data_IF_661929853112
#
_entry.id   IF_661929853112
#
_cell.length_a   1.000
_cell.length_b   1.000
_cell.length_c   1.000
_cell.angle_alpha   90.00
_cell.angle_beta   90.00
_cell.angle_gamma   90.00
#
_symmetry.space_group_name_H-M   'P 1'
#
loop_
_entity.id
_entity.type
_entity.pdbx_description
1 polymer ?
#
# COMPACT_ATOMS: atom_id res chain seq x y z
N UNK A 1 14.85 52.11 -23.52
CA UNK A 1 13.83 52.04 -22.12
C UNK A 1 13.77 52.95 -21.18
N UNK A 2 12.58 53.67 -20.75
CA UNK A 2 12.38 54.29 -19.98
C UNK A 2 12.96 54.86 -18.83
N UNK A 3 12.79 55.57 -17.60
CA UNK A 3 13.92 55.44 -16.63
C UNK A 3 12.41 56.60 -15.68
N UNK A 4 11.91 55.78 -14.89
CA UNK A 4 10.51 56.19 -13.84
C UNK A 4 11.43 56.32 -12.57
N UNK A 5 11.72 57.26 -12.48
CA UNK A 5 12.26 58.02 -10.24
C UNK A 5 10.85 58.45 -9.55
N UNK A 6 11.31 57.56 -8.53
CA UNK A 6 9.95 57.93 -7.58
C UNK A 6 10.53 58.19 -6.25
N UNK A 7 9.84 58.65 -5.44
CA UNK A 7 10.44 59.17 -4.16
C UNK A 7 9.28 58.82 -3.19
N UNK A 8 9.20 57.65 -2.32
CA UNK A 8 7.77 57.46 -1.38
C UNK A 8 7.78 57.95 -0.18
N UNK A 9 8.53 58.72 0.16
CA UNK A 9 8.26 59.63 1.76
C UNK A 9 7.62 61.09 1.47
N UNK A 10 7.32 61.30 0.19
CA UNK A 10 7.01 62.81 -0.27
C UNK A 10 5.73 62.85 -1.14
N UNK A 11 4.62 62.10 -0.22
CA UNK A 11 3.37 63.24 -1.47
C UNK A 11 2.68 64.32 -1.02
N UNK A 12 2.27 65.52 -2.03
CA UNK A 12 1.92 66.46 -1.44
C UNK A 12 0.32 66.72 -2.10
N UNK A 13 -0.07 65.41 -2.51
CA UNK A 13 -1.51 65.79 -3.20
C UNK A 13 -2.79 66.00 -2.17
N UNK A 14 -3.28 66.44 -2.44
CA UNK A 14 -4.62 66.49 -1.50
C UNK A 14 -5.39 65.23 -1.86
N UNK A 15 -5.72 64.36 -0.27
CA UNK A 15 -6.79 63.25 -0.27
C UNK A 15 -7.52 63.19 -1.66
N UNK A 16 -7.25 62.26 -2.01
CA UNK A 16 -8.76 61.81 -2.96
C UNK A 16 -10.17 61.95 -2.56
N UNK A 17 -10.53 63.02 -2.81
CA UNK A 17 -12.02 62.57 -2.30
C UNK A 17 -12.70 61.76 -2.96
N UNK A 18 -14.13 61.50 -3.19
CA UNK A 18 -14.46 59.97 -3.78
C UNK A 18 -14.57 60.39 -5.08
N UNK A 19 -13.93 59.20 -5.65
CA UNK A 19 -13.07 59.31 -7.14
C UNK A 19 -14.19 60.03 -7.91
N UNK A 20 -14.43 61.31 -8.25
CA UNK A 20 -14.38 61.76 -9.63
C UNK A 20 -13.83 61.66 -10.55
N UNK A 21 -14.15 61.31 -11.52
CA UNK A 21 -13.59 61.45 -12.54
C UNK A 21 -12.06 62.86 -12.87
N UNK A 22 -12.79 64.14 -12.05
CA UNK A 22 -12.50 64.98 -12.74
C UNK A 22 -11.17 65.27 -11.20
N UNK A 23 -10.93 64.75 -10.11
CA UNK A 23 -9.69 65.19 -9.21
C UNK A 23 -8.38 64.43 -10.20
N UNK A 24 -8.77 63.01 -10.97
CA UNK A 24 -7.50 62.59 -11.34
C UNK A 24 -7.17 63.15 -12.87
N UNK A 25 -7.44 64.63 -13.43
CA UNK A 25 -7.83 65.36 -14.40
C UNK A 25 -6.07 66.29 -13.85
N UNK A 26 -5.05 65.32 -13.89
CA UNK A 26 -3.39 66.00 -13.71
C UNK A 26 -3.70 66.46 -15.47
N UNK A 27 -2.96 67.75 -15.76
CA UNK A 27 -2.73 67.29 -17.09
C UNK A 27 -1.27 66.69 -17.24
N UNK A 28 -1.66 65.19 -17.56
CA UNK A 28 -0.82 64.34 -17.60
C UNK A 28 0.48 64.68 -19.01
N UNK A 29 0.16 64.80 -19.74
CA UNK A 29 0.80 65.81 -20.85
C UNK A 29 1.79 66.63 -20.85
N UNK A 30 1.84 67.20 -19.26
CA UNK A 30 3.09 68.34 -18.70
C UNK A 30 4.07 67.00 -18.68
N UNK A 31 4.66 66.77 -19.43
CA UNK A 31 6.40 66.26 -19.71
C UNK A 31 7.06 66.43 -18.57
N UNK A 32 7.28 67.90 -18.10
CA UNK A 32 8.32 68.20 -17.23
C UNK A 32 8.03 67.79 -15.67
N UNK A 33 6.64 66.64 -14.94
CA UNK A 33 6.34 66.62 -13.96
C UNK A 33 6.04 65.33 -13.93
N UNK A 34 5.59 64.47 -14.68
CA UNK A 34 5.60 63.52 -14.11
C UNK A 34 6.15 62.23 -15.40
N UNK A 35 6.73 61.07 -14.63
CA UNK A 35 7.20 60.31 -15.05
C UNK A 35 6.16 59.00 -16.19
N UNK A 36 6.29 59.27 -17.46
CA UNK A 36 5.69 58.69 -18.19
C UNK A 36 6.13 57.14 -19.09
N UNK A 37 4.97 56.22 -19.51
CA UNK A 37 5.17 55.08 -20.46
C UNK A 37 4.54 55.27 -21.59
N UNK A 38 4.40 54.84 -22.51
CA UNK A 38 3.55 54.92 -23.88
C UNK A 38 4.09 53.73 -24.90
N UNK A 39 3.20 53.50 -24.95
CA UNK A 39 3.10 51.97 -25.98
C UNK A 39 1.70 52.12 -26.70
N UNK A 40 2.03 50.99 -28.12
CA UNK A 40 1.02 50.53 -28.66
C UNK A 40 -0.23 49.73 -28.47
N UNK A 41 -1.39 49.35 -28.55
CA UNK A 41 -1.73 48.37 -28.70
C UNK A 41 -1.78 47.15 -29.36
N UNK A 42 -1.88 45.88 -28.13
CA UNK A 42 -1.53 44.27 -28.63
C UNK A 42 0.34 44.45 -28.83
N UNK A 43 1.10 45.57 -27.78
CA UNK A 43 2.26 45.19 -27.78
C UNK A 43 2.63 44.12 -26.85
N UNK A 44 3.93 43.22 -27.08
CA UNK A 44 3.69 42.06 -26.08
C UNK A 44 5.93 41.71 -25.70
N UNK A 45 5.53 42.04 -24.88
CA UNK A 45 7.15 41.97 -23.81
C UNK A 45 8.03 42.44 -24.28
N UNK A 46 8.37 43.64 -25.17
CA UNK A 46 9.14 44.47 -25.79
C UNK A 46 9.34 45.83 -24.68
N UNK A 47 8.33 46.21 -23.96
CA UNK A 47 8.32 47.40 -23.36
C UNK A 47 8.60 47.15 -21.82
N UNK A 48 9.89 47.83 -21.50
CA UNK A 48 10.33 48.06 -20.59
C UNK A 48 10.52 49.38 -19.95
N UNK A 49 10.62 49.30 -17.86
CA UNK A 49 11.10 50.62 -18.01
C UNK A 49 11.85 49.87 -16.56
N UNK A 50 13.27 50.74 -16.36
CA UNK A 50 14.02 51.24 -15.35
C UNK A 50 13.41 51.69 -13.99
N UNK A 51 13.11 51.34 -13.02
CA UNK A 51 12.61 51.79 -11.97
C UNK A 51 13.69 52.34 -10.60
N UNK A 52 13.91 53.22 -10.47
CA UNK A 52 14.17 53.64 -9.26
C UNK A 52 13.63 54.20 -7.90
N UNK A 53 14.24 54.02 -7.28
CA UNK A 53 12.81 54.48 -5.84
C UNK A 53 13.97 54.98 -4.42
N UNK A 54 13.51 55.96 -3.96
CA UNK A 54 14.11 56.88 -3.04
C UNK A 54 13.53 57.06 -1.95
N UNK A 55 14.18 57.30 -0.56
CA UNK A 55 13.07 57.35 0.52
C UNK A 55 13.92 58.52 1.32
N UNK A 56 13.70 59.13 1.71
CA UNK A 56 14.17 61.00 2.79
C UNK A 56 12.98 61.72 2.23
N UNK A 57 13.19 63.03 3.16
CA UNK A 57 13.10 64.25 2.82
C UNK A 57 13.50 64.64 1.46
N UNK A 58 12.63 66.30 0.72
CA UNK A 58 13.45 66.41 -0.13
C UNK A 58 14.83 67.13 0.16
N UNK A 59 15.53 67.45 1.05
CA UNK A 59 16.98 67.79 0.96
C UNK A 59 18.07 67.01 1.43
N UNK A 60 17.02 65.46 1.68
CA UNK A 60 18.29 64.52 1.85
C UNK A 60 17.61 62.64 1.21
N UNK A 61 17.39 63.15 -0.21
CA UNK A 61 16.83 61.50 -0.79
C UNK A 61 18.10 60.52 -0.64
N UNK A 62 17.93 59.39 -0.31
CA UNK A 62 18.79 58.12 -0.35
C UNK A 62 18.10 57.05 -0.93
N UNK A 63 18.47 56.21 -2.04
CA UNK A 63 17.74 55.06 -2.12
C UNK A 63 17.72 53.94 -1.45
N UNK A 64 16.04 53.38 -1.97
CA UNK A 64 15.21 52.81 -0.95
C UNK A 64 16.30 51.45 -0.87
N UNK A 65 16.45 50.27 -0.21
CA UNK A 65 17.11 49.18 -0.69
C UNK A 65 15.64 48.17 -0.62
N UNK A 66 15.94 47.13 -2.23
CA UNK A 66 14.77 46.98 -2.05
C UNK A 66 14.84 45.18 -1.84
N UNK A 67 16.24 45.00 -0.97
CA UNK A 67 16.67 43.64 -0.89
C UNK A 67 15.29 42.61 -0.48
N UNK A 68 14.80 41.61 -0.57
CA UNK A 68 14.13 40.62 -0.31
C UNK A 68 12.55 41.32 -0.44
N UNK A 69 12.31 42.21 -1.27
CA UNK A 69 11.52 42.77 -1.54
C UNK A 69 10.54 42.12 -3.28
N UNK A 70 9.06 42.51 -3.29
CA UNK A 70 9.03 42.00 -4.62
C UNK A 70 8.10 43.34 -4.88
N UNK A 71 7.97 43.85 -6.36
CA UNK A 71 7.78 44.86 -6.82
C UNK A 71 6.16 44.52 -7.95
N UNK A 72 5.48 44.98 -7.59
CA UNK A 72 4.20 44.80 -7.88
C UNK A 72 3.77 45.80 -8.65
N UNK A 73 3.17 45.78 -9.97
CA UNK A 73 2.65 46.62 -10.89
C UNK A 73 0.76 46.71 -10.86
N UNK A 74 0.46 47.95 -10.07
CA UNK A 74 -0.82 47.71 -9.70
C UNK A 74 -1.82 48.99 -10.96
N UNK A 75 -2.79 48.66 -11.58
CA UNK A 75 -3.42 49.98 -12.53
C UNK A 75 -5.00 49.55 -13.04
N UNK A 76 -5.50 50.84 -12.87
CA UNK A 76 -6.90 51.07 -13.89
C UNK A 76 -6.91 51.23 -15.11
N UNK A 77 -7.39 50.02 -15.67
CA UNK A 77 -6.99 50.28 -17.06
C UNK A 77 -8.14 51.32 -17.42
N UNK A 78 -7.68 52.04 -19.06
CA UNK A 78 -8.38 53.09 -19.71
C UNK A 78 -9.73 53.18 -19.67
N UNK A 79 -10.52 51.82 -19.84
CA UNK A 79 -11.73 51.78 -19.44
C UNK A 79 -12.42 51.96 -18.55
N UNK A 80 -11.90 51.87 -17.13
CA UNK A 80 -12.02 51.99 -15.62
C UNK A 80 -13.00 50.55 -15.05
N UNK A 81 -12.76 49.60 -15.88
CA UNK A 81 -13.57 48.22 -16.16
C UNK A 81 -12.43 47.33 -14.93
N UNK A 82 -11.76 47.25 -16.22
CA UNK A 82 -10.31 46.34 -15.90
C UNK A 82 -9.23 46.76 -14.77
N UNK A 83 -8.49 45.76 -14.50
CA UNK A 83 -7.02 45.94 -13.71
C UNK A 83 -5.86 45.46 -14.44
N UNK A 84 -4.83 45.78 -13.92
CA UNK A 84 -3.75 45.16 -14.21
C UNK A 84 -3.35 45.26 -12.33
N UNK A 85 -2.72 43.66 -12.25
CA UNK A 85 -1.98 43.57 -11.08
C UNK A 85 -1.11 42.33 -11.63
N UNK A 86 0.13 42.19 -11.26
CA UNK A 86 1.03 41.66 -12.17
C UNK A 86 2.78 41.72 -10.96
N UNK A 87 2.57 40.48 -10.61
CA UNK A 87 3.45 40.05 -9.58
C UNK A 87 4.37 39.50 -9.85
N UNK A 88 4.66 39.51 -10.91
CA UNK A 88 6.15 38.31 -12.05
C UNK A 88 7.27 38.93 -12.48
N UNK A 89 6.74 40.29 -13.38
CA UNK A 89 7.34 40.56 -14.33
C UNK A 89 8.31 41.59 -14.19
N UNK A 90 8.85 41.96 -12.43
CA UNK A 90 9.78 42.58 -11.96
C UNK A 90 11.23 41.76 -12.39
N UNK A 91 11.92 42.54 -12.30
CA UNK A 91 13.21 41.95 -12.16
C UNK A 91 15.12 43.05 -11.05
N UNK A 92 14.85 42.87 -9.98
CA UNK A 92 15.84 43.31 -9.39
C UNK A 92 17.28 43.84 -10.44
N UNK A 93 17.66 44.41 -10.58
CA UNK A 93 18.61 45.03 -10.71
C UNK A 93 20.48 45.94 -10.18
N UNK A 94 19.87 46.78 -8.84
CA UNK A 94 20.38 47.30 -8.13
C UNK A 94 19.61 47.48 -6.91
N UNK A 95 19.32 46.22 -6.18
CA UNK A 95 18.40 46.05 -5.08
C UNK A 95 19.19 47.08 -3.86
N UNK A 96 20.58 47.06 -3.79
CA UNK A 96 20.99 48.54 -2.90
C UNK A 96 20.46 49.70 -2.88
N UNK A 97 20.77 49.91 -4.50
CA UNK A 97 20.87 51.12 -4.94
C UNK A 97 19.16 51.41 -5.63
N UNK A 98 18.38 50.97 -5.03
CA UNK A 98 17.11 51.32 -5.07
C UNK A 98 15.94 51.12 -6.59
N UNK A 99 16.90 49.94 -7.66
CA UNK A 99 16.61 49.65 -8.85
C UNK A 99 15.96 48.34 -8.81
N UNK A 100 15.24 48.15 -9.81
CA UNK A 100 14.29 47.13 -10.57
C UNK A 100 14.29 47.54 -12.13
N UNK A 101 14.24 46.46 -13.28
CA UNK A 101 13.77 46.75 -14.38
C UNK A 101 11.95 45.94 -14.68
N UNK A 102 10.82 46.83 -14.84
CA UNK A 102 9.90 46.14 -15.20
C UNK A 102 9.55 45.91 -16.57
N UNK A 103 8.98 44.54 -16.73
CA UNK A 103 9.06 43.84 -17.99
C UNK A 103 7.13 44.34 -18.33
N UNK A 104 6.37 45.21 -18.90
CA UNK A 104 5.78 45.43 -19.27
C UNK A 104 4.36 44.18 -19.59
N UNK A 105 3.73 43.44 -19.24
CA UNK A 105 3.54 42.06 -19.77
C UNK A 105 2.08 42.57 -20.73
N UNK A 106 1.65 41.72 -21.61
CA UNK A 106 0.80 41.76 -22.98
C UNK A 106 -0.53 42.60 -22.49
N UNK A 107 -0.76 42.48 -21.35
CA UNK A 107 -2.34 42.71 -20.89
C UNK A 107 -2.67 44.37 -21.16
N UNK A 108 -1.22 44.37 -20.22
CA UNK A 108 -1.27 46.10 -20.34
C UNK A 108 -1.24 47.36 -21.36
N UNK A 109 -1.36 46.48 -22.56
CA UNK A 109 -1.32 47.38 -23.52
C UNK A 109 -2.69 46.48 -24.36
N UNK A 110 -3.64 46.05 -23.51
CA UNK A 110 -4.84 45.52 -24.36
C UNK A 110 -5.39 46.26 -24.80
N UNK A 111 -5.88 47.38 -23.94
CA UNK A 111 -7.03 48.74 -24.22
C UNK A 111 -6.08 49.81 -24.52
N UNK A 112 -6.60 50.57 -25.53
CA UNK A 112 -6.41 51.81 -26.05
C UNK A 112 -6.80 53.02 -24.94
N UNK A 113 -5.92 53.69 -24.83
CA UNK A 113 -6.38 55.13 -23.64
C UNK A 113 -5.19 55.45 -23.19
N UNK A 114 -5.46 56.19 -21.75
CA UNK A 114 -4.48 56.70 -20.61
C UNK A 114 -5.08 55.93 -19.38
N UNK A 115 -4.11 55.30 -18.92
CA UNK A 115 -4.64 54.49 -17.38
C UNK A 115 -5.03 55.33 -16.41
N UNK A 116 -6.32 55.06 -15.73
CA UNK A 116 -6.99 56.14 -14.82
C UNK A 116 -6.18 56.02 -13.52
N UNK A 117 -5.16 55.05 -13.32
CA UNK A 117 -4.32 55.17 -12.41
C UNK A 117 -3.18 53.81 -12.44
N UNK A 118 -2.46 53.98 -12.52
CA UNK A 118 -1.15 53.00 -12.28
C UNK A 118 0.14 53.48 -11.15
N UNK A 119 0.53 52.42 -10.64
CA UNK A 119 1.79 53.23 -9.95
C UNK A 119 2.51 51.31 -9.13
N UNK A 120 3.71 51.37 -8.75
CA UNK A 120 4.20 50.30 -8.15
C UNK A 120 3.85 49.88 -6.61
N UNK A 121 3.54 49.01 -6.61
CA UNK A 121 3.56 48.40 -4.42
C UNK A 121 4.79 47.71 -4.43
N UNK A 122 5.60 48.37 -3.96
CA UNK A 122 7.09 47.03 -2.96
C UNK A 122 6.21 46.58 -1.73
N UNK A 123 6.77 45.37 -2.03
CA UNK A 123 6.34 44.49 -0.74
C UNK A 123 7.29 43.77 -0.21
N UNK A 124 7.35 43.78 1.11
CA UNK A 124 8.46 42.94 2.37
C UNK A 124 8.50 41.73 2.21
N UNK A 125 9.35 40.83 1.34
CA UNK A 125 9.07 39.24 1.26
C UNK A 125 9.32 38.61 3.16
N UNK A 126 7.96 37.84 3.40
CA UNK A 126 8.12 37.24 4.55
C UNK A 126 7.22 37.96 6.16
N UNK A 127 7.29 39.54 5.62
CA UNK A 127 6.66 40.20 6.86
C UNK A 127 5.24 40.96 5.94
N UNK A 128 5.20 41.06 4.82
CA UNK A 128 3.64 41.74 3.81
C UNK A 128 3.82 43.74 4.06
N UNK A 129 4.76 43.45 4.69
CA UNK A 129 4.86 45.34 4.98
C UNK A 129 5.44 45.93 3.50
N UNK A 130 4.30 47.22 2.84
CA UNK A 130 4.38 47.50 1.71
C UNK A 130 4.27 49.32 1.79
N UNK A 131 5.04 49.51 0.39
CA UNK A 131 4.74 50.60 0.53
C UNK A 131 4.85 51.03 -1.15
N UNK A 132 3.68 51.79 -1.48
CA UNK A 132 3.69 51.94 -2.87
C UNK A 132 4.14 53.23 -3.52
N UNK A 133 4.57 53.28 -4.97
CA UNK A 133 5.08 55.29 -5.45
C UNK A 133 3.95 55.80 -5.71
N UNK A 134 4.40 56.86 -6.16
CA UNK A 134 3.18 57.66 -6.94
C UNK A 134 2.85 57.24 -8.22
N UNK A 135 1.85 57.57 -8.73
CA UNK A 135 1.38 56.97 -9.44
C UNK A 135 2.24 57.72 -10.94
N UNK A 136 2.21 56.94 -12.01
CA UNK A 136 3.19 57.54 -13.23
C UNK A 136 1.92 57.28 -14.27
N UNK A 137 2.19 58.21 -15.59
CA UNK A 137 1.68 58.64 -17.27
C UNK A 137 1.74 56.24 -17.70
N UNK A 138 0.67 56.49 -17.85
CA UNK A 138 0.58 55.10 -19.16
C UNK A 138 -0.55 55.42 -19.81
N UNK A 139 0.27 55.61 -21.10
CA UNK A 139 -0.63 55.35 -22.47
C UNK A 139 -0.36 54.68 -23.60
N UNK A 140 -1.97 53.90 -23.87
CA UNK A 140 -2.12 52.92 -24.99
C UNK A 140 -2.13 53.51 -26.41
N UNK A 141 -1.35 53.50 -27.42
CA UNK A 141 -1.99 53.98 -28.31
C UNK A 141 -2.59 53.23 -29.17
N UNK A 142 -3.82 53.60 -30.17
CA UNK A 142 -4.60 52.34 -30.67
C UNK A 142 -3.90 51.80 -31.64
N UNK A 143 -4.25 50.14 -31.64
CA UNK A 143 -3.20 49.96 -33.09
C UNK A 143 -4.56 49.58 -34.12
N UNK A 144 -4.49 50.65 -35.29
CA UNK A 144 -5.67 50.69 -36.09
C UNK A 144 -5.29 49.83 -37.19
N UNK A 145 -4.35 48.75 -37.23
CA UNK A 145 -3.99 48.12 -38.19
C UNK A 145 -4.39 46.39 -37.99
N UNK A 146 -4.09 46.52 -36.56
CA UNK A 146 -4.96 44.66 -36.22
C UNK A 146 -6.37 45.02 -35.74
N UNK A 147 -6.78 45.80 -35.34
CA UNK A 147 -7.71 45.92 -34.85
C UNK A 147 -8.75 46.29 -36.25
N UNK A 148 -8.53 46.02 -37.35
CA UNK A 148 -8.66 46.08 -39.02
C UNK A 148 -8.85 44.86 -39.52
N UNK A 149 -8.74 43.73 -38.14
CA UNK A 149 -8.28 42.47 -39.25
C UNK A 149 -9.84 42.14 -39.82
N UNK A 150 -9.89 40.97 -40.80
CA UNK A 150 -11.64 40.72 -40.76
C UNK A 150 -11.63 39.50 -40.43
N UNK A 151 -12.28 38.58 -39.54
CA UNK A 151 -12.71 38.21 -38.60
C UNK A 151 -11.98 36.79 -39.07
N UNK A 152 -11.65 36.15 -40.34
CA UNK A 152 -11.62 35.25 -41.40
C UNK A 152 -9.98 34.61 -41.00
N UNK A 153 -9.26 35.87 -40.52
CA UNK A 153 -7.52 36.10 -40.30
C UNK A 153 -7.49 34.80 -38.78
N UNK A 154 -8.75 35.18 -37.83
CA UNK A 154 -8.37 34.97 -36.80
C UNK A 154 -9.02 33.21 -36.28
N UNK A 155 -10.35 33.04 -37.29
CA UNK A 155 -10.60 31.91 -36.85
C UNK A 155 -10.16 30.68 -37.16
N UNK A 156 -8.85 30.59 -38.14
CA UNK A 156 -8.16 29.36 -37.97
C UNK A 156 -7.24 29.04 -37.66
N UNK A 157 -6.52 29.91 -36.69
CA UNK A 157 -5.78 29.60 -35.26
C UNK A 157 -6.61 29.18 -33.95
N UNK A 158 -7.70 29.55 -33.98
CA UNK A 158 -8.49 29.26 -33.23
C UNK A 158 -9.54 27.76 -33.45
N UNK A 159 -9.81 27.87 -34.68
CA UNK A 159 -9.80 26.00 -35.12
C UNK A 159 -9.09 25.22 -35.25
N UNK A 160 -7.53 25.92 -35.06
CA UNK A 160 -6.64 24.94 -34.80
C UNK A 160 -6.28 24.41 -33.15
N UNK A 161 -6.36 25.73 -32.49
CA UNK A 161 -6.34 24.96 -31.11
C UNK A 161 -7.49 24.58 -30.60
N UNK A 162 -8.48 24.64 -31.14
CA UNK A 162 -9.91 23.70 -30.91
C UNK A 162 -9.67 22.64 -31.81
N UNK A 163 -8.74 21.80 -32.52
CA UNK A 163 -9.00 20.54 -33.13
C UNK A 163 -7.82 19.83 -32.28
N UNK A 164 -6.97 20.52 -31.40
CA UNK A 164 -5.87 20.18 -30.47
C UNK A 164 -6.73 19.64 -29.14
N UNK A 165 -7.25 20.49 -28.74
CA UNK A 165 -8.25 20.44 -27.63
C UNK A 165 -8.95 18.67 -28.12
N UNK A 166 -9.82 19.16 -28.78
CA UNK A 166 -11.13 17.79 -29.29
C UNK A 166 -9.65 16.24 -29.31
N UNK A 167 -8.25 16.12 -29.71
CA UNK A 167 -7.58 15.15 -29.69
C UNK A 167 -7.25 15.02 -28.76
N UNK A 168 -6.77 15.94 -27.54
CA UNK A 168 -6.81 15.61 -26.72
C UNK A 168 -7.18 14.54 -25.62
N UNK A 169 -8.73 15.14 -25.55
CA UNK A 169 -9.90 15.24 -24.86
C UNK A 169 -9.77 13.26 -26.11
N UNK A 170 -9.99 13.04 -26.82
CA UNK A 170 -10.71 12.07 -27.61
C UNK A 170 -9.25 11.23 -27.17
N UNK A 171 -8.40 11.42 -27.16
CA UNK A 171 -6.84 10.37 -26.51
C UNK A 171 -7.32 10.04 -25.04
N UNK A 172 -7.47 11.17 -24.28
CA UNK A 172 -8.30 11.01 -22.64
C UNK A 172 -8.99 9.77 -22.87
N UNK A 173 -10.00 9.95 -23.58
CA UNK A 173 -11.23 9.29 -23.38
C UNK A 173 -10.61 7.49 -23.65
N UNK A 174 -9.89 7.51 -24.43
CA UNK A 174 -9.80 6.41 -24.92
C UNK A 174 -8.22 5.42 -24.44
N UNK A 175 -7.78 5.86 -23.71
CA UNK A 175 -6.68 5.88 -22.23
C UNK A 175 -7.63 5.24 -21.21
N UNK A 176 -8.49 5.70 -20.88
CA UNK A 176 -9.02 5.64 -19.68
C UNK A 176 -9.84 4.43 -20.32
N UNK A 177 -10.94 4.36 -21.01
CA UNK A 177 -11.60 3.27 -21.57
C UNK A 177 -10.55 1.85 -21.27
N UNK A 178 -9.21 1.85 -22.05
CA UNK A 178 -8.46 0.95 -21.93
C UNK A 178 -8.11 0.72 -20.72
N UNK A 179 -7.57 1.21 -19.75
CA UNK A 179 -7.56 1.28 -18.26
C UNK A 179 -8.43 0.45 -17.63
N UNK A 180 -9.95 1.17 -17.89
CA UNK A 180 -11.18 0.14 -17.16
C UNK A 180 -11.28 -1.23 -17.77
N UNK A 181 -10.73 -1.51 -19.26
CA UNK A 181 -11.29 -2.88 -19.28
C UNK A 181 -9.74 -3.54 -18.91
N UNK A 182 -8.83 -3.12 -18.93
CA UNK A 182 -7.73 -3.94 -18.44
C UNK A 182 -7.97 -4.45 -16.95
N UNK A 183 -8.23 -3.41 -16.17
CA UNK A 183 -8.80 -3.61 -14.75
C UNK A 183 -9.93 -4.47 -14.64
N UNK A 184 -11.01 -4.41 -15.57
CA UNK A 184 -12.13 -5.29 -15.20
C UNK A 184 -11.66 -6.72 -15.81
N UNK A 185 -10.41 -6.93 -16.90
CA UNK A 185 -10.04 -8.46 -17.28
C UNK A 185 -9.09 -8.89 -16.27
N UNK A 186 -8.36 -8.27 -15.68
CA UNK A 186 -7.55 -8.46 -14.15
C UNK A 186 -8.40 -9.04 -12.98
N UNK A 187 -9.39 -8.10 -12.80
CA UNK A 187 -10.43 -8.37 -12.08
C UNK A 187 -11.02 -9.67 -11.91
N UNK A 188 -11.55 -9.81 -12.76
CA UNK A 188 -12.64 -11.20 -13.70
C UNK A 188 -11.51 -12.41 -13.54
N UNK A 189 -10.23 -12.43 -13.72
CA UNK A 189 -9.35 -13.59 -13.70
C UNK A 189 -9.22 -13.65 -12.36
N UNK A 190 -8.76 -12.51 -11.48
CA UNK A 190 -8.59 -12.97 -10.18
C UNK A 190 -9.58 -13.65 -9.42
N UNK A 191 -10.86 -12.81 -9.48
CA UNK A 191 -12.01 -13.40 -8.78
C UNK A 191 -12.28 -15.04 -9.24
N UNK A 192 -12.16 -15.05 -10.57
CA UNK A 192 -12.05 -17.14 -10.82
C UNK A 192 -11.41 -17.89 -10.79
N UNK A 193 -9.78 -17.37 -10.29
CA UNK A 193 -9.21 -17.88 -10.14
C UNK A 193 -8.92 -18.35 -8.19
N UNK A 194 -9.58 -16.97 -7.37
CA UNK A 194 -10.31 -17.47 -6.12
C UNK A 194 -11.14 -18.03 -6.21
N UNK A 195 -12.24 -18.26 -7.04
CA UNK A 195 -13.29 -19.28 -6.62
C UNK A 195 -12.81 -20.66 -7.10
N UNK A 196 -11.83 -21.10 -8.30
CA UNK A 196 -11.69 -22.30 -8.28
C UNK A 196 -10.33 -22.74 -7.36
N UNK A 197 -9.92 -21.89 -6.67
CA UNK A 197 -9.01 -22.08 -5.63
C UNK A 197 -9.79 -23.17 -4.56
N UNK A 198 -10.56 -21.69 -4.08
CA UNK A 198 -11.89 -22.21 -2.65
C UNK A 198 -12.38 -23.69 -2.65
N UNK A 199 -12.92 -23.72 -4.81
CA UNK A 199 -13.43 -25.14 -4.29
C UNK A 199 -12.53 -26.24 -4.32
N UNK A 200 -11.26 -25.71 -5.18
CA UNK A 200 -10.18 -27.04 -4.53
C UNK A 200 -9.76 -27.68 -3.35
N UNK A 201 -9.72 -26.37 -2.67
CA UNK A 201 -9.30 -26.38 -0.62
C UNK A 201 -10.80 -27.17 -0.31
N UNK A 202 -11.82 -26.83 -0.66
CA UNK A 202 -12.88 -27.31 0.18
C UNK A 202 -13.08 -28.99 -0.36
N UNK A 203 -12.78 -29.26 -1.98
CA UNK A 203 -12.59 -30.76 -2.19
C UNK A 203 -11.00 -31.24 -1.64
N UNK A 204 -10.05 -30.85 -1.00
CA UNK A 204 -9.07 -31.11 -0.39
C UNK A 204 -9.58 -31.74 0.84
N UNK A 205 -10.41 -30.59 1.29
CA UNK A 205 -10.64 -30.62 3.34
C UNK A 205 -11.70 -32.33 3.13
N UNK A 206 -12.25 -32.22 2.35
CA UNK A 206 -13.15 -32.91 1.90
C UNK A 206 -12.76 -34.08 2.19
N UNK A 207 -11.65 -34.22 1.31
CA UNK A 207 -11.02 -35.79 1.10
C UNK A 207 -10.44 -35.71 2.59
N UNK A 208 -9.49 -34.90 3.26
CA UNK A 208 -9.07 -35.65 4.52
C UNK A 208 -10.06 -35.73 5.42
N UNK A 209 -11.29 -35.08 5.03
CA UNK A 209 -12.36 -35.32 6.31
C UNK A 209 -12.68 -36.52 6.19
N UNK A 210 -12.81 -37.17 4.82
CA UNK A 210 -13.07 -38.67 4.41
C UNK A 210 -12.15 -39.54 4.99
N UNK A 211 -10.41 -39.27 5.01
CA UNK A 211 -9.22 -40.26 4.80
C UNK A 211 -9.75 -40.17 6.50
N UNK A 212 -9.70 -39.44 7.49
CA UNK A 212 -9.46 -39.20 8.66
C UNK A 212 -10.22 -39.95 9.66
N UNK A 213 -11.75 -40.00 8.89
CA UNK A 213 -13.17 -40.64 9.40
C UNK A 213 -13.19 -42.33 9.11
N UNK A 214 -12.29 -42.79 7.87
CA UNK A 214 -11.83 -44.33 7.52
C UNK A 214 -10.55 -44.64 8.64
N UNK A 215 -9.63 -43.43 8.87
CA UNK A 215 -8.69 -44.04 10.28
C UNK A 215 -9.70 -44.60 11.12
N UNK A 216 -10.07 -43.57 11.74
CA UNK A 216 -10.80 -43.58 13.04
C UNK A 216 -11.62 -44.67 12.88
N UNK A 217 -12.43 -45.37 12.18
CA UNK A 217 -13.06 -46.80 11.52
C UNK A 217 -12.27 -48.09 11.96
N UNK A 218 -10.92 -48.04 11.02
CA UNK A 218 -9.66 -48.86 11.25
C UNK A 218 -9.34 -49.04 12.51
N UNK A 219 -9.21 -47.73 13.51
CA UNK A 219 -8.60 -47.84 14.90
C UNK A 219 -9.07 -48.51 15.65
N UNK A 220 -10.85 -48.33 15.40
CA UNK A 220 -12.06 -48.81 15.77
C UNK A 220 -12.26 -50.47 15.75
N UNK A 221 -12.15 -50.98 14.66
CA UNK A 221 -12.36 -52.12 14.03
C UNK A 221 -10.81 -53.01 14.48
N UNK A 222 -9.91 -52.40 14.39
CA UNK A 222 -8.70 -53.83 14.15
C UNK A 222 -8.76 -54.10 15.35
N UNK A 223 -9.29 -53.90 16.91
CA UNK A 223 -10.15 -54.45 17.87
C UNK A 223 -8.68 -54.35 19.00
N UNK A 224 -7.99 -53.02 18.52
CA UNK A 224 -6.54 -52.61 19.36
C UNK A 224 -7.35 -52.69 21.13
N UNK A 225 -6.77 -53.44 21.28
CA UNK A 225 -6.90 -53.69 23.23
C UNK A 225 -6.69 -52.31 23.75
N UNK A 226 -7.51 -51.79 24.05
CA UNK A 226 -7.66 -50.15 25.12
C UNK A 226 -6.86 -50.76 26.09
N UNK A 227 -6.09 -49.67 26.52
CA UNK A 227 -5.97 -50.03 27.96
C UNK A 227 -6.45 -50.27 29.38
N UNK A 228 -7.65 -49.83 29.27
CA UNK A 228 -8.62 -50.94 29.58
C UNK A 228 -9.20 -52.22 29.74
N UNK A 229 -9.14 -52.74 28.91
CA UNK A 229 -8.90 -54.20 28.22
C UNK A 229 -7.79 -54.66 28.72
N UNK A 230 -6.98 -53.99 28.29
CA UNK A 230 -5.86 -54.57 28.80
C UNK A 230 -5.88 -54.86 30.54
N UNK A 231 -6.04 -54.03 31.24
CA UNK A 231 -6.22 -53.79 32.45
C UNK A 231 -6.72 -55.68 33.04
N UNK A 232 -7.94 -55.38 32.46
CA UNK A 232 -8.95 -56.41 32.97
C UNK A 232 -8.51 -57.98 32.27
N UNK A 233 -7.93 -57.71 31.16
CA UNK A 233 -7.39 -59.18 31.06
C UNK A 233 -6.29 -59.61 31.58
N UNK A 234 -5.42 -58.70 32.07
CA UNK A 234 -4.53 -59.13 33.33
C UNK A 234 -4.70 -59.34 34.74
N UNK A 235 -6.08 -58.88 35.22
CA UNK A 235 -6.94 -59.72 36.29
C UNK A 235 -7.16 -60.62 35.68
N UNK A 236 -8.08 -61.55 34.84
CA UNK A 236 -8.31 -62.22 34.08
C UNK A 236 -7.36 -63.23 34.31
N UNK A 237 -6.10 -63.14 33.63
CA UNK A 237 -4.63 -63.80 33.45
C UNK A 237 -4.34 -64.59 35.06
N UNK A 238 -4.28 -63.54 35.93
CA UNK A 238 -4.18 -63.44 37.50
C UNK A 238 -4.86 -64.30 38.06
N UNK A 239 -6.11 -64.16 37.84
CA UNK A 239 -7.24 -65.00 38.33
C UNK A 239 -7.01 -66.44 38.56
N UNK A 240 -6.68 -66.46 36.79
CA UNK A 240 -6.95 -68.10 36.30
C UNK A 240 -5.32 -68.65 37.14
N UNK A 241 -4.41 -68.35 37.19
CA UNK A 241 -2.89 -68.65 37.46
C UNK A 241 -3.38 -68.84 39.14
N UNK A 242 -3.82 -68.78 39.62
CA UNK A 242 -3.99 -68.97 41.10
C UNK A 242 -4.67 -70.07 41.27
N UNK A 243 -5.76 -69.71 40.48
CA UNK A 243 -7.16 -71.16 40.43
C UNK A 243 -6.67 -72.62 39.57
N UNK A 244 -5.34 -72.62 39.05
CA UNK A 244 -5.01 -73.46 38.58
C UNK A 244 -4.71 -75.07 39.57
N UNK A 245 -6.00 -75.57 40.03
CA UNK A 245 -6.25 -76.91 41.01
C UNK A 245 -5.21 -78.37 40.43
N UNK A 246 -4.46 -78.30 38.66
CA UNK A 246 -3.26 -78.82 38.97
C UNK A 246 -1.94 -78.64 39.16
N UNK A 247 -1.84 -77.78 40.38
CA UNK A 247 -0.85 -78.10 41.14
C UNK A 247 -0.90 -78.46 42.70
N UNK A 248 -1.86 -78.24 43.09
CA UNK A 248 -2.34 -79.30 44.31
C UNK A 248 -3.27 -80.36 43.52
N UNK A 249 -3.56 -80.84 42.82
CA UNK A 249 -4.07 -81.85 42.09
C UNK A 249 -2.70 -83.00 41.96
N UNK A 250 -1.40 -82.43 41.35
CA UNK A 250 -0.38 -83.34 41.05
C UNK A 250 0.58 -83.31 42.22
N UNK A 251 0.69 -82.44 42.97
CA UNK A 251 1.03 -82.50 44.83
C UNK A 251 0.39 -84.07 45.02
N UNK A 252 -1.26 -83.89 45.49
CA UNK A 252 -2.11 -84.73 45.94
C UNK A 252 -2.09 -86.31 44.85
N UNK A 253 -2.10 -86.73 43.80
CA UNK A 253 -1.46 -87.73 42.87
C UNK A 253 -0.32 -88.49 43.17
N UNK A 254 0.46 -87.63 43.40
CA UNK A 254 1.89 -88.09 44.05
C UNK A 254 1.85 -88.86 45.20
N UNK A 255 1.77 -88.24 46.30
CA UNK A 255 1.47 -88.43 47.66
C UNK A 255 0.73 -90.16 47.35
N UNK A 256 -0.69 -89.93 46.51
CA UNK A 256 -1.18 -91.54 46.83
C UNK A 256 -0.89 -92.55 45.75
N UNK A 257 0.49 -92.00 45.08
CA UNK A 257 0.74 -93.12 43.84
C UNK A 257 2.00 -93.85 44.74
N UNK A 258 2.61 -93.15 46.44
CA UNK A 258 3.40 -93.44 46.72
C UNK A 258 3.02 -94.79 47.66
N UNK A 259 1.94 -94.50 47.73
CA UNK A 259 1.68 -95.49 49.17
C UNK A 259 0.59 -96.63 48.84
N UNK A 260 -0.37 -96.91 47.82
CA UNK A 260 -1.35 -97.68 47.67
C UNK A 260 -0.78 -99.18 46.81
N UNK A 261 -0.02 -99.16 45.90
CA UNK A 261 0.24 -100.18 44.98
C UNK A 261 1.36 -101.16 45.41
N UNK A 262 1.42 -101.16 46.61
CA UNK A 262 2.77 -101.95 47.15
C UNK A 262 1.98 -102.87 47.98
N UNK A 263 1.23 -103.81 47.93
CA UNK A 263 0.27 -104.87 48.61
C UNK A 263 0.35 -106.06 48.48
N UNK A 264 0.50 -107.14 49.22
CA UNK A 264 1.83 -108.13 49.93
C UNK A 264 1.44 -109.65 48.82
N UNK A 265 1.84 -109.66 47.85
CA UNK A 265 2.29 -111.23 47.83
C UNK A 265 3.46 -111.80 46.90
N UNK A 266 4.43 -112.33 47.74
CA UNK A 266 6.04 -112.98 47.07
C UNK A 266 7.19 -111.30 47.88
N UNK A 267 8.13 -111.91 48.65
CA UNK A 267 9.36 -111.22 48.83
C UNK A 267 9.39 -109.89 47.74
N UNK A 268 9.93 -108.79 48.16
CA UNK A 268 10.71 -107.54 47.12
C UNK A 268 11.53 -108.67 46.63
N UNK A 269 11.56 -108.61 45.13
CA UNK A 269 13.10 -109.16 44.69
C UNK A 269 14.13 -108.37 45.08
N UNK A 270 15.14 -108.70 45.28
CA UNK A 270 16.03 -107.74 45.55
C UNK A 270 16.81 -106.29 44.65
N UNK A 271 16.96 -105.52 45.00
CA UNK A 271 17.50 -104.44 43.90
C UNK A 271 18.25 -105.34 43.08
N UNK A 272 19.25 -105.99 43.53
CA UNK A 272 20.31 -106.89 42.67
C UNK A 272 19.44 -107.58 41.55
N UNK A 273 18.60 -107.72 41.80
CA UNK A 273 17.58 -108.80 40.66
C UNK A 273 16.77 -108.31 39.83
N UNK A 274 16.40 -107.05 40.16
CA UNK A 274 15.55 -105.81 39.41
C UNK A 274 16.99 -105.35 38.71
N UNK A 275 18.12 -104.56 38.90
CA UNK A 275 18.84 -104.44 37.99
C UNK A 275 19.76 -105.48 37.39
N UNK A 276 19.94 -106.61 37.66
CA UNK A 276 20.42 -107.68 36.26
C UNK A 276 18.88 -107.85 35.10
N UNK A 277 17.57 -107.74 35.40
CA UNK A 277 16.51 -107.36 34.19
C UNK A 277 16.97 -106.33 33.22
N UNK A 278 17.40 -105.11 33.97
CA UNK A 278 17.65 -103.78 33.19
C UNK A 278 19.14 -104.03 32.32
N UNK A 279 19.86 -104.65 33.07
CA UNK A 279 21.58 -104.68 32.61
C UNK A 279 21.46 -105.52 31.41
N UNK A 280 20.48 -106.77 31.24
CA UNK A 280 19.95 -107.70 30.30
C UNK A 280 19.09 -106.99 28.80
N UNK A 281 18.84 -105.98 28.85
CA UNK A 281 17.92 -105.31 28.26
C UNK A 281 16.85 -105.82 27.91
N UNK A 282 15.74 -106.21 28.72
CA UNK A 282 14.88 -105.96 28.79
C UNK A 282 13.50 -105.69 29.66
N UNK A 283 12.74 -105.08 29.08
CA UNK A 283 11.38 -104.18 29.80
C UNK A 283 9.96 -105.09 29.72
N UNK A 284 9.96 -105.90 31.05
CA UNK A 284 8.70 -106.26 31.03
C UNK A 284 7.17 -105.52 30.98
N UNK A 285 6.77 -106.58 30.39
CA UNK A 285 5.47 -105.85 29.81
C UNK A 285 4.49 -106.84 29.82
N UNK A 286 3.23 -106.31 29.99
CA UNK A 286 1.61 -107.05 30.37
C UNK A 286 1.09 -107.67 28.67
N UNK A 287 1.16 -108.05 28.98
CA UNK A 287 0.34 -108.90 27.74
C UNK A 287 -1.04 -109.59 27.87
N UNK A 288 -2.22 -109.17 26.98
CA UNK A 288 -3.50 -109.87 27.26
C UNK A 288 -4.00 -110.56 26.20
N UNK A 289 -4.52 -111.86 26.23
CA UNK A 289 -4.66 -112.69 25.55
C UNK A 289 -6.11 -112.80 24.88
N UNK A 290 -6.71 -113.10 23.45
CA UNK A 290 -7.73 -112.57 23.17
C UNK A 290 -9.12 -113.33 23.98
N UNK A 291 -8.80 -114.50 24.66
CA UNK A 291 -9.56 -114.98 25.91
C UNK A 291 -10.04 -114.22 26.91
N UNK A 292 -9.51 -112.61 27.26
CA UNK A 292 -9.17 -112.34 28.50
C UNK A 292 -8.62 -112.66 29.71
N UNK A 293 -7.62 -114.11 29.86
CA UNK A 293 -6.83 -114.35 30.82
C UNK A 293 -5.37 -113.45 30.68
N UNK A 294 -5.03 -113.21 31.53
CA UNK A 294 -3.42 -112.51 31.28
C UNK A 294 -2.13 -113.02 32.11
N UNK A 295 -0.86 -113.37 31.36
CA UNK A 295 0.21 -113.56 31.76
C UNK A 295 1.31 -112.44 31.42
N UNK A 296 2.68 -112.37 32.12
CA UNK A 296 3.17 -111.45 31.60
C UNK A 296 4.58 -112.53 31.31
N UNK A 297 5.00 -112.24 30.45
CA UNK A 297 6.43 -112.53 29.19
C UNK A 297 7.18 -111.77 29.13
N UNK A 298 8.44 -112.43 29.12
CA UNK A 298 9.79 -111.51 28.53
C UNK A 298 9.18 -110.82 27.31
N UNK A 299 8.89 -109.34 27.05
CA UNK A 299 8.89 -108.91 25.71
C UNK A 299 10.64 -108.39 25.50
N UNK A 300 11.06 -108.57 24.67
CA UNK A 300 12.31 -107.83 24.72
C UNK A 300 12.30 -107.04 23.48
N UNK A 301 12.53 -105.66 23.77
CA UNK A 301 12.40 -104.38 22.99
C UNK A 301 13.37 -104.60 21.45
N UNK A 302 13.09 -104.34 20.51
CA UNK A 302 13.40 -103.59 19.10
C UNK A 302 13.90 -102.58 19.20
#
# INVERSE_FOLDING_TARGET
MEVLTFHVDTDRRDLAGEMDDDVLNLNWHDNSKYDWIQARQYEKSMRQALVKVYQGDKDNYVPMDLSNTNQILEGVMPDGKHRIYDTKDSTLIDPTGGQFRFDFPAQAFATAGSYKQIFFRIVREGTGESIATLEFNMDVMADKVVSGLIPSDYITPFEDLYSKLEAILTKGDADVKKVIAEFTEKFNTLFHDLNTQGELTKTMITTCQNRLKSLEEKILQDGLFTQAEADEFKKYILGSIVQSDMVDRVINEVQTLQMTDLGPTSEPFSVDQVAQATDDGYNAGLVIGPTGDYSIEKVKDV
#
